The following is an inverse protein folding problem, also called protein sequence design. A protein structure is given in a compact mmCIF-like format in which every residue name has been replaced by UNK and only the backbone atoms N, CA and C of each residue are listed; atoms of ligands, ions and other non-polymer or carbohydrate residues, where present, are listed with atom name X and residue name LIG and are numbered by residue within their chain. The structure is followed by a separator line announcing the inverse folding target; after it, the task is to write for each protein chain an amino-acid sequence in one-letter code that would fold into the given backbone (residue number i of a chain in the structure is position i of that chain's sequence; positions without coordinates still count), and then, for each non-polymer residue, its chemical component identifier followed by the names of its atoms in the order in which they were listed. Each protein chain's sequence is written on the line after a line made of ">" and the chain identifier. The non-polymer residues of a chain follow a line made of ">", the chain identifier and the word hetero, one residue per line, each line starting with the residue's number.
data_IF_722897910942
#
_entry.id   IF_722897910942
#
_cell.length_a   1.000
_cell.length_b   1.000
_cell.length_c   1.000
_cell.angle_alpha   90.00
_cell.angle_beta   90.00
_cell.angle_gamma   90.00
#
_symmetry.space_group_name_H-M   'P 1'
#
loop_
_entity.id
_entity.type
_entity.pdbx_description
1 polymer ?
#
# COMPACT_ATOMS: atom_id res chain seq x y z
N UNK A 1 -0.72 32.49 -28.34
CA UNK A 1 0.55 32.44 -27.83
C UNK A 1 0.63 30.99 -27.74
N UNK A 2 1.03 29.70 -28.61
CA UNK A 2 1.20 28.53 -28.37
C UNK A 2 2.59 28.39 -27.34
N UNK A 3 2.48 27.47 -26.33
CA UNK A 3 3.16 27.24 -25.29
C UNK A 3 3.67 26.09 -26.06
N UNK A 4 5.00 25.81 -26.96
CA UNK A 4 5.93 25.16 -27.23
C UNK A 4 6.13 24.03 -26.10
N UNK A 5 5.63 22.89 -25.80
CA UNK A 5 5.73 21.63 -24.69
C UNK A 5 7.50 21.63 -25.54
N UNK A 6 8.20 22.17 -24.43
CA UNK A 6 9.87 21.42 -24.65
C UNK A 6 9.72 19.84 -24.25
N UNK A 7 10.04 19.35 -24.89
CA UNK A 7 10.18 17.42 -24.36
C UNK A 7 10.76 17.42 -23.29
N UNK A 8 10.67 16.93 -21.99
CA UNK A 8 10.98 16.52 -20.97
C UNK A 8 11.73 15.49 -21.20
N UNK A 9 13.33 15.85 -21.74
CA UNK A 9 14.49 15.02 -21.50
C UNK A 9 14.63 13.66 -20.61
N UNK A 10 14.52 12.13 -20.87
CA UNK A 10 14.32 11.11 -20.57
C UNK A 10 15.75 11.45 -19.16
N UNK A 11 15.12 11.39 -18.29
CA UNK A 11 16.04 10.89 -16.78
C UNK A 11 17.39 10.07 -17.50
N UNK A 12 18.52 11.22 -16.80
CA UNK A 12 19.83 10.18 -17.49
C UNK A 12 19.63 8.61 -16.72
N UNK A 13 19.77 7.83 -17.41
CA UNK A 13 19.63 6.51 -17.18
C UNK A 13 20.94 6.00 -16.46
N UNK A 14 21.00 5.59 -15.10
CA UNK A 14 21.98 5.49 -14.26
C UNK A 14 22.09 4.20 -14.90
N UNK A 15 23.45 3.93 -15.17
CA UNK A 15 24.31 2.78 -15.43
C UNK A 15 24.62 2.05 -14.05
N UNK A 16 24.97 0.26 -14.44
CA UNK A 16 25.51 -0.32 -14.04
C UNK A 16 26.67 -0.79 -14.19
N UNK A 17 27.94 -0.53 -13.06
CA UNK A 17 28.93 -0.59 -13.24
C UNK A 17 29.63 -1.77 -12.65
N UNK A 18 30.00 -2.64 -13.41
CA UNK A 18 30.68 -3.66 -12.89
C UNK A 18 32.64 -3.15 -12.50
N UNK A 19 32.99 -3.78 -11.57
CA UNK A 19 34.41 -3.00 -11.11
C UNK A 19 34.97 -3.89 -10.50
N UNK A 20 36.55 -3.85 -10.73
CA UNK A 20 37.41 -4.61 -10.05
C UNK A 20 38.59 -3.84 -9.36
N UNK A 21 39.11 -3.98 -8.68
CA UNK A 21 40.25 -3.22 -7.47
C UNK A 21 40.86 -3.81 -6.52
N UNK A 22 42.37 -3.57 -6.51
CA UNK A 22 42.59 -3.99 -5.46
C UNK A 22 42.64 -2.49 -3.92
N UNK A 23 42.62 -3.29 -2.83
CA UNK A 23 42.68 -2.48 -1.83
C UNK A 23 44.14 -2.36 -1.35
N UNK A 24 43.99 -1.19 -0.24
CA UNK A 24 45.21 -0.48 0.68
C UNK A 24 45.93 -2.08 0.94
N UNK A 25 45.59 -3.24 1.04
CA UNK A 25 46.53 -4.37 1.67
C UNK A 25 46.63 -5.20 0.35
N UNK A 26 46.60 -4.76 -0.61
CA UNK A 26 46.89 -5.62 -1.90
C UNK A 26 45.47 -6.44 -2.21
N UNK A 27 44.84 -6.47 -1.52
CA UNK A 27 43.36 -7.39 -2.05
C UNK A 27 42.67 -7.32 -2.80
N UNK A 28 42.45 -8.38 -4.40
CA UNK A 28 41.41 -8.04 -4.93
C UNK A 28 40.30 -8.20 -4.57
N UNK A 29 38.82 -7.36 -4.94
CA UNK A 29 37.85 -7.13 -4.65
C UNK A 29 37.02 -6.65 -5.67
N UNK A 30 36.12 -7.35 -6.31
CA UNK A 30 34.72 -6.78 -7.29
C UNK A 30 33.74 -6.51 -6.81
N UNK A 31 32.84 -5.95 -7.54
CA UNK A 31 31.38 -5.85 -6.89
C UNK A 31 31.07 -4.97 -8.86
N UNK A 32 29.45 -4.77 -7.85
CA UNK A 32 28.93 -3.93 -9.16
C UNK A 32 28.31 -2.93 -8.38
N UNK A 33 28.31 -1.45 -9.20
CA UNK A 33 27.77 -0.44 -8.64
C UNK A 33 26.69 0.65 -9.36
N UNK A 34 26.14 1.46 -9.00
CA UNK A 34 25.06 1.94 -9.99
C UNK A 34 25.70 3.60 -9.87
N UNK A 35 26.26 3.93 -11.07
CA UNK A 35 26.49 5.55 -10.77
C UNK A 35 25.70 6.53 -12.25
N UNK A 36 25.45 7.40 -12.41
CA UNK A 36 25.18 8.27 -13.71
C UNK A 36 26.35 7.90 -14.49
N UNK A 37 27.66 8.26 -14.38
CA UNK A 37 28.58 8.26 -15.57
C UNK A 37 29.99 7.41 -14.93
N UNK A 38 30.94 7.33 -15.48
CA UNK A 38 31.79 6.60 -15.07
C UNK A 38 33.02 7.20 -14.11
N UNK A 39 32.71 8.48 -14.32
CA UNK A 39 33.28 9.47 -13.45
C UNK A 39 32.96 9.47 -12.05
N UNK A 40 31.39 9.42 -11.71
CA UNK A 40 30.84 9.37 -10.74
C UNK A 40 30.68 7.99 -9.87
N UNK A 41 31.06 6.69 -10.81
CA UNK A 41 31.33 5.64 -11.02
C UNK A 41 32.70 5.01 -9.59
N UNK A 42 33.98 6.06 -10.11
CA UNK A 42 35.07 6.50 -9.15
C UNK A 42 35.18 7.36 -8.28
N UNK A 43 34.25 7.84 -8.53
CA UNK A 43 34.14 9.38 -6.93
C UNK A 43 33.79 7.64 -5.91
N UNK A 44 32.50 7.28 -6.57
CA UNK A 44 31.97 6.49 -5.37
C UNK A 44 32.76 5.50 -4.52
N UNK A 45 33.40 4.88 -5.76
CA UNK A 45 34.92 4.08 -4.85
C UNK A 45 35.85 4.20 -4.51
N UNK A 46 36.02 5.64 -4.42
CA UNK A 46 37.03 6.11 -3.70
C UNK A 46 36.91 6.91 -2.53
N UNK A 47 35.58 6.83 -2.35
CA UNK A 47 34.85 7.06 -1.13
C UNK A 47 34.95 5.86 -0.14
N UNK A 48 34.42 5.05 -0.69
CA UNK A 48 34.11 3.52 0.32
C UNK A 48 35.65 3.11 0.59
N UNK A 49 36.88 3.25 0.31
CA UNK A 49 37.44 2.64 1.13
C UNK A 49 39.15 2.85 0.30
N UNK A 50 39.87 3.77 -0.66
CA UNK A 50 40.78 3.81 -1.20
C UNK A 50 41.25 2.58 -1.44
N UNK A 51 40.49 1.90 -2.98
CA UNK A 51 40.72 1.01 -3.60
C UNK A 51 41.30 1.42 -5.35
N UNK A 52 42.28 0.79 -5.44
CA UNK A 52 43.01 1.18 -6.71
C UNK A 52 41.94 0.18 -7.45
N UNK A 53 40.87 1.22 -8.61
CA UNK A 53 40.87 0.60 -9.87
C UNK A 53 41.34 0.17 -10.96
N UNK A 54 41.45 -1.12 -10.85
CA UNK A 54 41.67 -1.97 -12.01
C UNK A 54 40.99 -1.82 -13.28
N UNK A 55 39.55 -2.54 -13.07
CA UNK A 55 38.70 -1.87 -14.35
C UNK A 55 37.53 -1.74 -13.77
N UNK A 56 36.35 -0.86 -14.60
CA UNK A 56 35.45 -0.23 -14.70
C UNK A 56 34.86 -0.50 -16.15
N UNK A 57 33.69 -1.74 -16.07
CA UNK A 57 32.87 -1.38 -17.17
C UNK A 57 31.36 -1.19 -17.08
N UNK A 58 30.77 -0.52 -17.79
CA UNK A 58 29.51 -0.30 -17.79
C UNK A 58 28.67 -1.72 -18.37
N UNK A 59 27.14 -2.06 -17.89
CA UNK A 59 26.80 -3.24 -17.99
C UNK A 59 25.31 -3.05 -18.25
N UNK A 60 25.14 -1.69 -18.90
CA UNK A 60 23.58 -1.69 -19.52
C UNK A 60 23.15 -0.67 -18.43
N UNK A 61 22.09 -0.11 -18.78
CA UNK A 61 21.02 0.87 -17.92
C UNK A 61 20.76 0.28 -16.46
N UNK A 62 21.30 0.85 -15.55
CA UNK A 62 20.64 0.35 -13.85
C UNK A 62 18.73 -0.27 -13.70
N UNK A 63 18.52 -0.68 -13.12
CA UNK A 63 17.13 -1.21 -12.74
C UNK A 63 16.71 0.18 -12.01
N UNK A 64 15.31 0.84 -12.52
CA UNK A 64 14.75 1.48 -11.87
C UNK A 64 14.97 1.63 -10.51
N UNK A 65 15.10 2.75 -9.71
CA UNK A 65 15.16 2.66 -8.17
C UNK A 65 13.70 2.03 -7.78
N UNK A 66 13.64 1.12 -6.48
CA UNK A 66 12.29 1.14 -6.13
C UNK A 66 12.21 1.45 -4.75
N UNK A 67 11.90 2.21 -3.80
CA UNK A 67 11.65 2.72 -3.05
C UNK A 67 10.01 2.75 -2.11
N UNK A 68 10.49 1.78 -0.90
CA UNK A 68 9.23 1.53 0.00
C UNK A 68 8.04 2.55 0.34
N UNK A 69 6.73 2.21 0.24
CA UNK A 69 6.16 3.26 0.70
C UNK A 69 6.48 4.32 2.03
N UNK A 70 7.37 3.82 3.18
CA UNK A 70 7.96 4.02 4.72
C UNK A 70 9.23 5.10 3.99
N UNK A 71 9.91 4.42 3.10
CA UNK A 71 11.11 5.62 2.75
C UNK A 71 10.42 6.37 2.45
N UNK A 72 9.65 6.78 1.24
CA UNK A 72 9.28 8.02 0.66
C UNK A 72 8.68 8.71 1.79
N UNK A 73 7.98 8.34 3.14
CA UNK A 73 7.14 8.98 4.07
C UNK A 73 8.32 9.43 4.92
N UNK A 74 9.45 8.75 5.00
CA UNK A 74 10.33 9.21 6.21
C UNK A 74 11.24 10.08 5.25
N UNK A 75 11.72 10.14 3.79
CA UNK A 75 11.93 11.40 3.04
C UNK A 75 11.04 12.10 2.96
N UNK A 76 9.95 12.47 2.88
CA UNK A 76 9.02 13.57 3.00
C UNK A 76 9.25 14.39 4.44
N UNK A 77 8.94 13.47 5.74
CA UNK A 77 9.28 14.00 6.81
C UNK A 77 10.52 14.70 6.94
N UNK A 78 11.81 14.20 6.99
CA UNK A 78 12.80 14.83 6.88
C UNK A 78 12.97 15.67 5.70
N UNK A 79 12.77 15.86 4.78
CA UNK A 79 12.90 17.08 4.02
C UNK A 79 11.88 18.11 4.64
N UNK A 80 10.70 18.18 4.55
CA UNK A 80 10.29 19.09 5.73
C UNK A 80 10.83 19.67 7.01
N UNK A 81 11.31 19.08 7.91
CA UNK A 81 12.25 19.25 8.54
C UNK A 81 13.73 20.31 7.99
N UNK A 82 14.20 19.85 7.45
CA UNK A 82 15.60 20.72 7.12
C UNK A 82 14.92 21.88 6.53
N UNK A 83 13.98 22.01 5.77
CA UNK A 83 13.49 23.20 5.24
C UNK A 83 12.62 24.52 5.90
N UNK A 84 12.25 23.43 6.85
CA UNK A 84 11.63 24.16 8.61
C UNK A 84 12.50 24.93 8.98
N UNK A 85 13.47 24.12 9.22
CA UNK A 85 15.04 24.55 9.88
C UNK A 85 15.91 25.79 9.09
N UNK A 86 14.99 26.31 7.93
CA UNK A 86 15.92 27.05 7.08
C UNK A 86 16.85 26.63 6.13
N UNK A 87 17.13 25.73 5.59
CA UNK A 87 18.29 24.90 4.40
C UNK A 87 17.39 24.89 3.51
N UNK A 88 18.54 25.49 2.71
CA UNK A 88 17.69 25.16 1.28
C UNK A 88 17.76 23.89 0.53
N UNK A 89 17.05 23.81 -0.42
CA UNK A 89 16.01 22.74 -0.91
C UNK A 89 17.39 22.01 -1.31
N UNK A 90 18.12 22.48 -2.17
CA UNK A 90 19.44 21.65 -2.84
C UNK A 90 20.40 21.26 -1.85
N UNK A 91 20.89 21.83 -0.57
CA UNK A 91 21.53 21.02 0.22
C UNK A 91 20.93 20.45 1.33
N UNK A 92 19.50 20.27 1.70
CA UNK A 92 18.63 19.23 2.26
C UNK A 92 18.71 17.84 1.50
N UNK A 93 18.41 18.20 -0.10
CA UNK A 93 18.71 17.03 -0.72
C UNK A 93 19.82 16.22 -0.79
N UNK A 94 20.98 17.18 -1.17
CA UNK A 94 22.14 16.62 -1.15
C UNK A 94 22.67 15.88 0.17
N UNK A 95 22.17 16.76 1.73
CA UNK A 95 22.13 15.83 3.07
C UNK A 95 21.38 14.56 2.97
N UNK A 96 20.54 14.35 2.35
CA UNK A 96 19.10 13.00 2.25
C UNK A 96 20.28 12.29 1.67
N UNK A 97 20.14 12.14 0.52
CA UNK A 97 21.31 11.52 -0.13
C UNK A 97 22.28 10.91 -0.13
N UNK A 98 23.73 11.46 0.94
CA UNK A 98 24.17 10.57 1.98
C UNK A 98 24.13 10.05 3.03
N UNK A 99 22.63 10.43 3.67
CA UNK A 99 22.59 9.70 4.83
C UNK A 99 22.14 8.36 4.40
N UNK A 100 21.04 8.35 3.51
CA UNK A 100 20.29 6.83 3.17
C UNK A 100 20.99 5.98 2.28
N UNK A 101 22.12 6.43 1.97
CA UNK A 101 23.16 5.41 1.01
C UNK A 101 23.06 3.77 1.51
N UNK A 102 22.90 3.66 2.47
CA UNK A 102 23.71 2.31 3.04
C UNK A 102 22.12 1.92 3.51
N UNK A 103 21.12 2.17 4.01
CA UNK A 103 20.17 1.70 4.46
C UNK A 103 19.05 1.71 3.65
N UNK A 104 18.84 2.36 2.40
CA UNK A 104 17.49 2.57 1.54
C UNK A 104 18.21 2.96 0.08
N UNK A 105 19.14 2.36 -0.41
CA UNK A 105 19.49 2.61 -1.89
C UNK A 105 18.87 3.12 -2.55
N UNK A 106 17.86 2.19 -2.96
CA UNK A 106 17.00 2.55 -3.50
C UNK A 106 15.96 4.19 -3.56
N UNK A 107 16.05 4.68 -2.37
CA UNK A 107 15.84 6.08 -1.97
C UNK A 107 16.38 6.91 -1.96
N UNK A 108 17.72 6.67 -1.68
CA UNK A 108 19.16 7.67 -2.21
C UNK A 108 19.37 7.69 -3.00
N UNK A 109 19.19 6.59 -4.17
CA UNK A 109 19.48 6.56 -5.82
C UNK A 109 18.61 7.93 -6.21
N UNK A 110 17.45 7.72 -5.98
CA UNK A 110 15.86 8.76 -6.16
C UNK A 110 16.50 9.99 -5.29
N UNK A 111 16.61 10.16 -4.44
CA UNK A 111 17.11 11.46 -3.88
C UNK A 111 18.15 12.45 -4.03
N UNK A 112 19.03 11.27 -4.79
CA UNK A 112 20.20 11.96 -5.62
C UNK A 112 20.53 12.37 -7.06
N UNK A 113 19.30 11.66 -7.37
CA UNK A 113 19.03 12.36 -8.94
C UNK A 113 18.00 13.41 -8.88
N UNK A 114 17.16 13.73 -7.85
CA UNK A 114 16.25 14.78 -7.30
C UNK A 114 17.82 16.05 -7.12
N UNK A 115 18.42 15.84 -6.04
CA UNK A 115 19.23 16.74 -5.85
C UNK A 115 20.08 17.11 -7.39
N UNK A 116 20.34 16.73 -8.18
CA UNK A 116 21.16 17.03 -9.77
C UNK A 116 20.17 17.56 -10.20
N UNK A 117 18.72 17.41 -10.44
CA UNK A 117 17.92 18.04 -11.28
C UNK A 117 17.57 19.24 -10.52
N UNK A 118 17.30 19.38 -9.75
CA UNK A 118 17.26 21.08 -8.52
C UNK A 118 19.06 21.46 -9.15
N UNK A 119 19.60 20.75 -9.00
CA UNK A 119 21.07 21.75 -9.09
C UNK A 119 21.42 22.05 -10.49
N UNK A 120 20.40 21.44 -11.57
CA UNK A 120 20.67 21.89 -13.10
C UNK A 120 19.50 23.14 -13.21
N UNK A 121 18.66 23.83 -12.23
CA UNK A 121 17.79 24.47 -12.56
C UNK A 121 16.47 24.06 -12.35
N UNK A 122 16.36 22.74 -12.66
CA UNK A 122 14.72 22.17 -12.65
C UNK A 122 13.79 22.52 -11.39
N UNK A 123 12.59 22.78 -11.76
CA UNK A 123 11.37 22.68 -10.46
C UNK A 123 11.55 21.74 -9.87
N UNK A 124 11.19 21.76 -8.68
CA UNK A 124 11.36 20.50 -7.43
C UNK A 124 10.19 19.48 -7.83
N UNK A 125 9.00 19.69 -8.29
CA UNK A 125 7.60 19.40 -8.75
C UNK A 125 7.99 18.48 -9.75
N UNK A 126 8.72 19.23 -10.89
CA UNK A 126 9.11 18.23 -12.37
C UNK A 126 9.67 17.17 -12.11
N UNK A 127 10.89 17.38 -10.92
CA UNK A 127 11.70 16.15 -10.98
C UNK A 127 10.74 15.19 -10.21
N UNK A 128 10.23 15.51 -8.97
CA UNK A 128 9.13 14.42 -8.65
C UNK A 128 8.64 13.55 -9.81
N UNK A 129 7.76 14.17 -10.59
CA UNK A 129 7.06 13.27 -11.69
C UNK A 129 7.81 12.53 -12.62
N UNK A 130 9.30 12.91 -12.85
CA UNK A 130 9.87 11.92 -13.98
C UNK A 130 9.80 10.61 -12.73
N UNK A 131 9.72 10.73 -11.01
CA UNK A 131 9.82 9.56 -10.15
C UNK A 131 8.15 8.94 -9.61
N UNK A 132 7.52 9.21 -10.95
CA UNK A 132 5.85 8.73 -10.88
C UNK A 132 5.59 7.52 -10.08
N UNK A 133 6.26 6.62 -10.00
CA UNK A 133 6.14 5.31 -9.25
C UNK A 133 5.73 5.16 -8.07
N UNK A 134 6.45 6.26 -7.20
CA UNK A 134 6.97 6.91 -6.10
C UNK A 134 6.03 7.50 -5.14
N UNK A 135 6.00 9.08 -6.37
CA UNK A 135 5.37 10.25 -5.66
C UNK A 135 4.07 9.74 -6.43
N UNK A 136 3.31 10.50 -6.32
CA UNK A 136 1.41 10.03 -6.64
C UNK A 136 1.41 11.70 -7.67
N UNK A 137 0.58 11.61 -8.60
CA UNK A 137 0.34 12.88 -9.34
C UNK A 137 -0.48 14.20 -8.07
N UNK A 138 -1.21 13.40 -6.72
CA UNK A 138 -1.54 14.26 -5.76
C UNK A 138 -0.20 15.06 -5.45
N UNK A 139 0.86 14.29 -4.70
CA UNK A 139 1.83 14.63 -3.97
C UNK A 139 3.07 15.40 -4.83
N UNK A 140 2.94 15.36 -6.42
CA UNK A 140 3.33 16.08 -7.19
C UNK A 140 2.36 17.81 -6.92
N UNK A 141 1.57 17.82 -7.34
CA UNK A 141 0.96 18.72 -7.56
C UNK A 141 0.62 19.65 -6.15
N UNK A 142 0.80 19.14 -4.96
CA UNK A 142 0.81 19.76 -3.96
C UNK A 142 2.22 20.61 -3.66
N UNK A 143 2.94 19.50 -4.29
CA UNK A 143 4.50 19.93 -4.13
C UNK A 143 4.55 21.12 -4.86
N UNK A 144 4.05 20.99 -6.58
CA UNK A 144 4.32 22.70 -7.60
C UNK A 144 3.42 23.69 -6.76
N UNK A 145 1.95 23.67 -6.04
CA UNK A 145 1.58 24.62 -5.56
C UNK A 145 2.50 25.41 -4.31
N UNK A 146 2.63 24.33 -3.68
CA UNK A 146 3.70 24.78 -2.16
C UNK A 146 4.86 25.85 -3.01
N UNK A 147 5.68 25.33 -3.99
CA UNK A 147 6.56 25.54 -4.61
C UNK A 147 6.24 27.04 -5.27
N UNK A 148 5.49 27.14 -5.69
CA UNK A 148 4.68 28.03 -6.22
C UNK A 148 4.31 28.99 -5.84
N UNK A 149 3.95 29.11 -4.34
CA UNK A 149 3.81 30.04 -3.21
C UNK A 149 4.83 30.12 -2.35
N UNK A 150 5.89 29.35 -2.17
CA UNK A 150 7.14 29.60 -1.35
C UNK A 150 6.80 29.11 -0.31
N UNK A 151 5.72 27.88 0.06
CA UNK A 151 5.35 27.57 1.15
C UNK A 151 5.58 26.03 1.13
N UNK A 152 6.55 26.09 0.41
CA UNK A 152 7.35 24.38 0.13
C UNK A 152 7.30 23.49 1.86
N UNK A 153 7.61 23.98 2.75
CA UNK A 153 7.95 23.61 4.17
C UNK A 153 6.53 22.85 4.82
N UNK A 154 5.79 24.10 4.55
CA UNK A 154 4.52 23.65 5.29
C UNK A 154 3.69 22.92 4.31
N UNK A 155 3.92 22.57 2.97
CA UNK A 155 3.04 21.44 2.51
C UNK A 155 3.92 20.24 2.52
N UNK A 156 4.94 20.19 2.39
CA UNK A 156 5.73 18.87 2.49
C UNK A 156 5.62 18.04 4.05
N UNK A 157 5.10 19.49 5.12
CA UNK A 157 5.28 18.83 6.43
C UNK A 157 3.71 17.88 6.33
N UNK A 158 2.58 18.70 6.10
CA UNK A 158 1.06 18.06 5.90
C UNK A 158 1.30 17.00 5.19
N UNK A 159 2.14 16.53 3.69
CA UNK A 159 2.12 15.42 3.10
C UNK A 159 2.87 14.52 4.19
N UNK A 160 3.72 14.94 4.82
CA UNK A 160 4.12 13.80 5.91
C UNK A 160 3.24 13.54 7.05
N UNK A 161 2.48 14.36 7.35
CA UNK A 161 1.51 14.02 8.34
C UNK A 161 0.28 13.18 7.57
N UNK A 162 0.10 13.43 6.25
CA UNK A 162 -1.05 12.94 6.05
C UNK A 162 -0.28 10.97 5.64
N UNK A 163 0.99 11.02 5.37
CA UNK A 163 1.57 9.65 4.48
C UNK A 163 1.57 9.22 6.00
N UNK A 164 1.98 9.55 7.38
CA UNK A 164 2.37 9.25 8.76
C UNK A 164 0.84 8.50 8.94
N UNK A 165 -0.09 9.23 9.41
CA UNK A 165 -1.47 8.95 9.56
C UNK A 165 -2.00 7.70 8.43
N UNK A 166 -1.82 7.59 7.59
CA UNK A 166 -2.24 6.36 6.25
C UNK A 166 -1.45 5.53 6.86
N UNK A 167 0.30 5.38 7.47
CA UNK A 167 0.86 4.19 7.96
C UNK A 167 0.54 3.69 8.69
N UNK A 168 0.17 4.81 9.76
CA UNK A 168 -0.43 4.40 11.46
C UNK A 168 -1.80 3.50 11.32
N UNK A 169 -2.81 3.89 10.27
CA UNK A 169 -4.00 3.35 10.12
C UNK A 169 -3.53 1.83 9.25
N UNK A 170 -2.76 1.95 8.44
CA UNK A 170 -2.75 0.20 7.68
C UNK A 170 -1.54 -0.58 8.87
N UNK A 171 -1.19 -0.22 9.96
CA UNK A 171 -0.61 -0.64 10.98
C UNK A 171 -1.38 -1.45 11.74
N UNK A 172 -2.10 -0.36 12.22
CA UNK A 172 -3.77 -0.20 13.68
C UNK A 172 -4.09 -1.92 12.61
N UNK A 173 -4.65 -1.60 10.91
CA UNK A 173 -5.23 -2.91 10.45
C UNK A 173 -4.48 -4.34 10.53
N UNK A 174 -3.02 -4.36 10.07
CA UNK A 174 -2.52 -5.39 10.42
C UNK A 174 -2.31 -5.82 11.76
N UNK A 175 -2.54 -5.08 12.49
CA UNK A 175 -2.12 -5.47 14.27
C UNK A 175 -3.27 -6.07 14.54
N UNK A 176 -4.45 -5.65 14.46
CA UNK A 176 -5.85 -6.29 14.52
C UNK A 176 -6.18 -7.83 14.04
N UNK A 177 -5.42 -7.97 12.76
CA UNK A 177 -5.25 -9.06 12.00
C UNK A 177 -4.67 -10.14 12.19
N UNK A 178 -3.37 -9.95 12.59
CA UNK A 178 -2.40 -10.62 12.87
C UNK A 178 -2.41 -11.85 13.70
N UNK A 179 -3.45 -11.35 15.22
CA UNK A 179 -3.30 -11.95 16.11
C UNK A 179 -4.66 -13.57 15.76
N UNK A 180 -5.78 -12.70 15.11
CA UNK A 180 -6.50 -14.12 14.80
C UNK A 180 -6.03 -14.69 13.57
N UNK A 181 -5.22 -14.28 12.78
CA UNK A 181 -4.75 -14.64 11.33
C UNK A 181 -3.78 -16.03 12.28
N UNK A 182 -2.80 -16.01 13.37
CA UNK A 182 -1.74 -16.78 14.15
C UNK A 182 -2.30 -17.86 14.36
N UNK A 183 -3.51 -17.22 15.45
CA UNK A 183 -4.82 -18.51 15.74
C UNK A 183 -5.21 -19.41 15.10
N UNK A 184 -5.69 -18.75 13.86
CA UNK A 184 -6.48 -19.63 12.77
C UNK A 184 -5.44 -20.92 12.06
N UNK A 185 -4.30 -19.67 11.58
CA UNK A 185 -2.92 -20.55 11.26
C UNK A 185 -2.75 -21.87 11.92
N UNK A 186 -2.41 -21.72 13.03
CA UNK A 186 -2.07 -22.44 14.24
C UNK A 186 -2.93 -23.70 14.12
N UNK A 187 -4.41 -23.46 14.26
CA UNK A 187 -5.38 -24.14 14.05
C UNK A 187 -5.49 -25.22 13.01
N UNK A 188 -5.63 -24.56 11.87
CA UNK A 188 -4.91 -25.37 10.58
C UNK A 188 -4.25 -26.20 10.62
N UNK A 189 -2.95 -25.74 10.65
CA UNK A 189 -1.71 -26.79 11.19
C UNK A 189 -1.65 -27.98 12.04
N UNK A 190 -2.65 -27.92 13.02
CA UNK A 190 -3.19 -28.58 14.04
C UNK A 190 -4.03 -29.76 13.53
N UNK A 191 -5.13 -29.62 12.44
CA UNK A 191 -5.85 -29.78 12.23
C UNK A 191 -5.53 -30.82 10.76
N UNK A 192 -4.47 -30.24 10.11
CA UNK A 192 -3.61 -31.15 8.79
C UNK A 192 -3.69 -31.84 9.46
N UNK A 193 -2.38 -31.41 10.54
CA UNK A 193 -1.08 -32.95 11.54
C UNK A 193 -2.11 -33.71 11.28
N UNK A 194 -3.33 -33.53 12.47
CA UNK A 194 -4.43 -35.26 13.11
C UNK A 194 -4.93 -35.62 11.34
N UNK A 195 -5.47 -34.88 10.64
CA UNK A 195 -6.08 -35.61 9.57
C UNK A 195 -4.98 -36.22 8.85
N UNK A 196 -3.88 -35.74 8.41
CA UNK A 196 -2.68 -36.70 7.72
C UNK A 196 -2.29 -37.56 8.57
N UNK A 197 -2.04 -37.66 10.41
CA UNK A 197 -1.34 -38.74 10.58
C UNK A 197 -2.20 -39.78 11.55
N UNK A 198 -3.05 -38.90 11.78
CA UNK A 198 -4.09 -39.55 12.89
C UNK A 198 -5.22 -40.62 12.72
N UNK A 199 -6.17 -39.36 11.47
CA UNK A 199 -7.00 -40.71 11.25
C UNK A 199 -6.75 -41.72 10.22
N UNK A 200 -5.94 -41.39 9.83
CA UNK A 200 -5.56 -42.90 8.92
C UNK A 200 -5.26 -43.66 9.97
N UNK A 201 -4.72 -43.73 10.66
CA UNK A 201 -4.53 -44.80 11.90
C UNK A 201 -5.34 -45.25 12.27
N UNK A 202 -6.50 -44.57 12.83
CA UNK A 202 -7.73 -45.26 13.31
C UNK A 202 -8.07 -46.11 12.17
N UNK A 203 -8.34 -45.37 10.31
CA UNK A 203 -8.69 -46.38 9.73
C UNK A 203 -8.00 -47.99 9.51
N UNK A 204 -6.82 -48.09 9.91
CA UNK A 204 -6.22 -49.39 9.46
C UNK A 204 -6.53 -49.95 10.90
N UNK A 205 -7.32 -49.39 11.96
CA UNK A 205 -7.69 -50.21 12.61
C UNK A 205 -9.21 -50.54 12.53
N UNK A 206 -9.64 -49.94 12.33
CA UNK A 206 -11.19 -50.41 12.14
C UNK A 206 -11.71 -51.16 10.98
N UNK A 207 -10.25 -50.98 10.18
CA UNK A 207 -10.84 -52.02 8.56
C UNK A 207 -10.00 -53.83 9.25
N UNK A 208 -9.08 -53.32 10.37
CA UNK A 208 -8.90 -54.99 11.32
C UNK A 208 -9.86 -55.33 12.29
N UNK A 209 -10.93 -54.73 12.28
CA UNK A 209 -12.21 -55.37 13.06
C UNK A 209 -13.20 -55.45 11.97
N UNK A 210 -13.18 -54.92 11.06
CA UNK A 210 -14.40 -55.57 9.84
C UNK A 210 -15.76 -55.21 10.56
N UNK A 211 -15.67 -53.38 11.03
CA UNK A 211 -16.73 -52.87 11.29
C UNK A 211 -16.95 -51.74 10.34
N UNK A 212 -18.04 -50.88 10.31
CA UNK A 212 -18.29 -49.85 9.11
C UNK A 212 -18.22 -48.77 10.17
N UNK A 213 -17.13 -48.06 9.63
CA UNK A 213 -17.16 -46.49 10.52
C UNK A 213 -18.27 -45.80 10.19
N UNK A 214 -18.57 -45.22 11.26
CA UNK A 214 -19.41 -44.28 11.79
C UNK A 214 -19.44 -43.11 10.22
N UNK A 215 -20.70 -42.03 10.25
CA UNK A 215 -20.89 -41.24 9.15
C UNK A 215 -20.06 -40.40 9.33
N UNK A 216 -20.17 -39.48 10.77
CA UNK A 216 -19.11 -38.14 10.84
C UNK A 216 -17.39 -38.67 10.57
N UNK A 217 -16.84 -39.75 10.93
CA UNK A 217 -15.72 -40.23 10.62
C UNK A 217 -15.50 -40.17 9.28
N UNK A 218 -16.43 -40.84 8.24
CA UNK A 218 -16.11 -41.15 6.87
C UNK A 218 -16.49 -39.71 6.28
N UNK A 219 -17.23 -38.92 6.72
CA UNK A 219 -17.08 -37.25 6.44
C UNK A 219 -15.43 -37.08 6.39
N UNK A 220 -15.28 -36.98 7.12
CA UNK A 220 -13.98 -36.20 8.05
C UNK A 220 -12.82 -37.21 7.20
N UNK A 221 -12.83 -38.43 6.79
CA UNK A 221 -11.84 -39.28 6.01
C UNK A 221 -12.19 -38.98 4.49
N UNK A 222 -13.23 -38.60 4.11
CA UNK A 222 -13.48 -37.99 2.27
C UNK A 222 -13.03 -36.44 2.65
N UNK A 223 -13.16 -35.75 3.51
CA UNK A 223 -12.48 -34.04 3.72
C UNK A 223 -11.01 -34.41 3.61
N UNK A 224 -10.18 -35.39 4.43
CA UNK A 224 -8.87 -35.30 4.43
C UNK A 224 -8.48 -36.02 2.74
N UNK A 225 -9.36 -36.89 2.32
CA UNK A 225 -9.00 -37.81 0.84
C UNK A 225 -8.72 -36.69 -0.11
N UNK A 226 -10.09 -36.00 0.23
CA UNK A 226 -10.31 -34.96 -0.88
C UNK A 226 -9.13 -33.82 -0.72
N UNK A 227 -8.90 -33.19 0.73
CA UNK A 227 -7.81 -32.29 0.84
C UNK A 227 -6.80 -32.48 0.15
N UNK A 228 -6.11 -33.86 0.52
CA UNK A 228 -4.89 -34.13 -0.08
C UNK A 228 -4.68 -34.59 -1.95
N UNK A 229 -6.17 -34.92 -2.38
CA UNK A 229 -5.95 -34.87 -3.87
C UNK A 229 -6.01 -33.64 -4.23
N UNK A 230 -6.91 -32.89 -3.78
CA UNK A 230 -7.32 -31.20 -4.35
C UNK A 230 -6.54 -30.00 -3.73
N UNK A 231 -5.18 -30.37 -2.86
CA UNK A 231 -4.58 -29.65 -2.37
C UNK A 231 -3.82 -28.46 -3.29
N UNK A 232 -3.28 -29.67 -4.30
CA UNK A 232 -1.83 -29.05 -5.07
C UNK A 232 -2.95 -28.57 -6.77
N UNK A 233 -4.17 -29.22 -6.77
CA UNK A 233 -5.19 -28.39 -7.76
C UNK A 233 -5.74 -27.24 -7.55
N UNK A 234 -6.03 -26.75 -5.99
CA UNK A 234 -6.62 -26.14 -5.61
C UNK A 234 -5.76 -24.82 -5.18
N UNK A 235 -4.73 -24.70 -4.81
CA UNK A 235 -3.65 -23.84 -4.86
C UNK A 235 -3.50 -23.25 -6.15
N UNK A 236 -3.63 -24.13 -7.27
CA UNK A 236 -2.97 -23.94 -8.43
C UNK A 236 -3.75 -23.10 -9.24
N UNK A 237 -5.17 -23.57 -8.41
CA UNK A 237 -6.45 -22.59 -9.27
C UNK A 237 -6.78 -21.08 -8.54
N UNK A 238 -6.35 -21.40 -7.12
CA UNK A 238 -6.46 -20.10 -6.23
C UNK A 238 -5.38 -18.94 -6.78
N UNK A 239 -4.11 -19.22 -7.28
CA UNK A 239 -3.35 -18.44 -7.88
C UNK A 239 -3.44 -18.07 -9.13
N UNK A 240 -4.30 -19.13 -10.03
CA UNK A 240 -4.98 -19.22 -11.37
C UNK A 240 -6.18 -17.63 -11.45
N UNK A 241 -6.79 -18.19 -10.17
CA UNK A 241 -7.81 -17.21 -10.52
C UNK A 241 -7.37 -15.88 -9.42
N UNK A 242 -6.51 -15.55 -9.00
CA UNK A 242 -6.03 -14.42 -8.38
C UNK A 242 -5.05 -14.09 -9.09
N UNK A 243 -4.40 -14.30 -10.05
CA UNK A 243 -3.89 -13.80 -11.25
C UNK A 243 -4.41 -12.98 -12.32
N UNK A 244 -5.60 -13.80 -12.69
CA UNK A 244 -6.32 -13.56 -13.68
C UNK A 244 -6.79 -12.61 -13.49
N UNK A 245 -7.90 -12.37 -11.41
CA UNK A 245 -8.66 -11.00 -11.41
C UNK A 245 -7.67 -9.90 -11.46
N UNK A 246 -6.23 -10.07 -10.63
CA UNK A 246 -4.99 -8.94 -11.02
C UNK A 246 -4.60 -8.55 -12.31
N UNK A 247 -4.99 -9.21 -13.24
CA UNK A 247 -4.61 -9.04 -14.76
C UNK A 247 -5.50 -8.32 -15.15
N UNK A 248 -7.29 -9.07 -15.11
CA UNK A 248 -8.30 -8.26 -15.32
C UNK A 248 -8.37 -6.78 -14.96
N UNK A 249 -7.60 -6.85 -13.98
CA UNK A 249 -8.20 -5.01 -12.63
C UNK A 249 -6.61 -4.36 -13.27
N UNK A 250 -5.58 -5.11 -14.13
CA UNK A 250 -4.66 -3.92 -14.54
C UNK A 250 -5.17 -3.35 -15.77
N UNK A 251 -6.13 -4.53 -16.59
CA UNK A 251 -6.59 -4.09 -18.27
C UNK A 251 -7.56 -3.30 -18.35
N UNK A 252 -8.57 -3.54 -17.57
CA UNK A 252 -10.24 -2.92 -17.58
C UNK A 252 -10.18 -1.93 -16.45
N UNK A 253 -10.82 -0.46 -16.76
CA UNK A 253 -10.93 0.48 -16.14
C UNK A 253 -12.36 0.30 -14.91
N UNK A 254 -13.15 -0.78 -16.06
CA UNK A 254 -14.72 -0.65 -15.65
C UNK A 254 -14.28 -1.92 -14.48
N UNK A 255 -14.02 -3.36 -15.03
CA UNK A 255 -13.53 -4.08 -13.74
C UNK A 255 -13.22 -3.59 -12.41
N UNK A 256 -12.24 -2.80 -12.55
CA UNK A 256 -11.04 -2.16 -11.41
C UNK A 256 -12.49 -1.33 -10.65
N UNK A 257 -13.60 -0.46 -11.34
CA UNK A 257 -14.26 0.20 -10.67
C UNK A 257 -15.60 -0.81 -10.17
N UNK A 258 -15.97 -1.70 -10.67
CA UNK A 258 -16.75 -2.68 -10.61
C UNK A 258 -16.73 -3.37 -8.91
N UNK A 259 -15.34 -3.88 -9.06
CA UNK A 259 -14.51 -4.59 -7.79
C UNK A 259 -14.46 -3.65 -7.15
N UNK A 260 -13.87 -1.80 -7.52
CA UNK A 260 -13.99 -1.63 -5.78
C UNK A 260 -15.46 -1.09 -5.13
N UNK A 261 -16.36 -0.91 -5.98
CA UNK A 261 -17.79 -0.88 -5.78
C UNK A 261 -17.82 -1.98 -4.88
N UNK A 262 -18.07 -3.46 -5.56
CA UNK A 262 -18.51 -4.84 -4.76
C UNK A 262 -17.68 -4.95 -3.18
N UNK A 263 -16.13 -4.42 -3.22
CA UNK A 263 -15.68 -3.97 -2.04
C UNK A 263 -16.04 -3.40 -1.15
N UNK A 264 -17.09 -2.07 -1.47
CA UNK A 264 -17.90 -1.56 -0.29
C UNK A 264 -19.29 -1.73 0.05
N UNK A 265 -19.69 -2.69 -0.33
CA UNK A 265 -20.83 -3.81 0.09
C UNK A 265 -20.60 -4.61 0.65
N UNK A 266 -19.32 -5.26 1.12
CA UNK A 266 -18.71 -6.17 2.35
C UNK A 266 -19.31 -5.83 3.35
N UNK A 267 -19.43 -6.72 4.33
CA UNK A 267 -20.24 -5.96 5.86
C UNK A 267 -19.07 -5.97 6.61
N UNK A 268 -18.83 -5.24 7.50
CA UNK A 268 -18.02 -4.56 8.28
C UNK A 268 -16.56 -4.04 7.48
N UNK A 269 -16.45 -4.53 6.04
CA UNK A 269 -14.71 -4.06 5.61
C UNK A 269 -15.63 -2.91 4.75
N UNK A 270 -16.29 -2.78 4.10
CA UNK A 270 -16.95 -1.74 3.31
C UNK A 270 -17.05 -0.23 4.10
N UNK A 271 -17.98 -0.95 5.08
CA UNK A 271 -17.66 0.94 5.96
C UNK A 271 -16.88 1.20 6.10
N UNK A 272 -16.04 0.40 6.63
CA UNK A 272 -14.55 1.14 6.96
C UNK A 272 -13.73 1.38 5.83
N UNK A 273 -13.93 0.75 4.55
CA UNK A 273 -13.24 0.98 3.18
C UNK A 273 -13.71 2.61 2.82
N UNK A 274 -15.36 2.62 2.58
CA UNK A 274 -15.40 4.08 2.97
C UNK A 274 -15.08 5.43 3.53
N UNK A 275 -15.48 4.79 5.14
CA UNK A 275 -14.50 6.41 6.15
C UNK A 275 -13.29 6.37 5.51
N UNK A 276 -12.16 4.98 5.14
CA UNK A 276 -10.65 5.52 4.68
C UNK A 276 -10.64 6.59 3.68
N UNK A 277 -12.24 6.40 2.71
CA UNK A 277 -11.89 6.68 1.12
C UNK A 277 -12.62 8.24 1.51
N UNK A 278 -13.24 8.49 2.12
CA UNK A 278 -13.62 9.87 2.29
C UNK A 278 -12.65 10.77 3.75
N UNK A 279 -12.40 10.28 4.64
CA UNK A 279 -11.26 10.81 5.38
C UNK A 279 -10.01 11.28 4.42
N UNK A 280 -9.53 10.47 3.57
CA UNK A 280 -8.42 10.55 2.33
C UNK A 280 -8.77 11.75 1.29
N UNK A 281 -10.13 11.57 1.12
CA UNK A 281 -10.63 12.62 0.20
C UNK A 281 -11.07 13.79 0.59
N UNK A 282 -11.74 14.24 1.75
CA UNK A 282 -11.85 15.57 2.43
C UNK A 282 -10.22 16.03 3.03
N UNK A 283 -9.15 15.32 3.15
CA UNK A 283 -8.14 16.02 3.66
C UNK A 283 -8.00 16.48 1.97
N UNK A 284 -7.45 15.48 1.44
CA UNK A 284 -7.06 16.01 -0.42
C UNK A 284 -7.70 16.98 -0.09
N UNK A 285 -8.96 17.50 -0.08
CA UNK A 285 -9.44 18.23 -0.97
C UNK A 285 -9.13 19.70 -0.10
N UNK A 286 -9.09 19.84 0.92
CA UNK A 286 -9.33 20.25 2.94
C UNK A 286 -7.50 21.46 2.36
N UNK A 287 -7.20 20.39 2.23
CA UNK A 287 -5.39 20.79 1.57
C UNK A 287 -5.53 21.27 0.31
N UNK A 288 -5.38 21.20 -0.95
CA UNK A 288 -5.30 21.54 -1.78
C UNK A 288 -5.91 23.26 -1.66
N UNK A 289 -7.37 23.52 -0.89
CA UNK A 289 -8.04 24.44 -0.93
C UNK A 289 -7.11 25.80 0.23
N UNK A 290 -6.75 24.84 1.46
CA UNK A 290 -5.90 26.05 2.18
C UNK A 290 -4.78 25.90 1.46
N UNK A 291 -4.17 25.36 0.42
CA UNK A 291 -2.80 26.01 0.04
C UNK A 291 -3.24 27.12 -1.46
N UNK A 292 -4.47 27.56 -1.27
CA UNK A 292 -4.79 28.70 -2.29
C UNK A 292 -5.13 27.61 -3.94
N UNK A 293 -5.45 26.65 -3.96
CA UNK A 293 -5.70 26.14 -5.32
C UNK A 293 -7.62 26.16 -5.48
N UNK A 294 -8.06 27.04 -6.42
CA UNK A 294 -9.06 27.23 -6.75
C UNK A 294 -9.87 25.58 -6.39
N UNK A 295 -11.17 25.74 -6.28
CA UNK A 295 -12.11 24.43 -6.00
C UNK A 295 -12.04 24.04 -7.32
N UNK A 296 -11.97 24.36 -8.67
CA UNK A 296 -12.30 23.36 -9.75
C UNK A 296 -11.13 23.11 -10.28
N UNK A 297 -10.27 23.78 -10.22
CA UNK A 297 -9.20 23.13 -10.73
C UNK A 297 -8.48 21.75 -9.23
N UNK A 298 -9.02 21.88 -8.05
CA UNK A 298 -8.52 21.08 -7.34
C UNK A 298 -8.54 19.94 -7.46
N UNK A 299 -10.06 19.17 -8.68
CA UNK A 299 -10.39 18.42 -8.67
C UNK A 299 -9.22 17.57 -9.83
N UNK A 300 -8.76 18.08 -10.69
CA UNK A 300 -7.73 17.51 -11.59
C UNK A 300 -6.95 16.40 -10.59
N UNK A 301 -5.97 17.00 -9.60
CA UNK A 301 -5.44 16.77 -8.69
C UNK A 301 -6.00 15.41 -7.86
N UNK A 302 -7.25 15.46 -7.23
CA UNK A 302 -8.08 15.05 -6.54
C UNK A 302 -8.08 13.51 -6.87
N UNK A 303 -7.91 13.33 -7.81
CA UNK A 303 -8.23 12.03 -8.51
C UNK A 303 -7.14 11.31 -8.50
N UNK A 304 -7.24 9.54 -7.91
CA UNK A 304 -6.45 8.56 -7.39
C UNK A 304 -6.17 9.37 -5.58
N UNK A 305 -6.51 10.47 -4.89
CA UNK A 305 -5.97 10.82 -3.97
C UNK A 305 -6.39 9.48 -2.56
N UNK A 306 -7.49 8.65 -2.94
CA UNK A 306 -8.23 8.18 -2.41
C UNK A 306 -7.63 6.45 -2.25
N UNK A 307 -7.23 6.19 -3.91
CA UNK A 307 -6.82 4.55 -3.79
C UNK A 307 -7.97 3.81 -4.17
N UNK A 308 -8.79 4.34 -4.29
CA UNK A 308 -10.46 3.55 -5.03
C UNK A 308 -10.64 3.96 -6.08
N UNK A 309 -11.15 2.72 -6.71
CA UNK A 309 -11.44 3.32 -8.25
C UNK A 309 -12.91 4.01 -8.70
N UNK A 310 -13.60 3.63 -7.88
CA UNK A 310 -14.84 4.19 -7.54
C UNK A 310 -15.07 5.22 -7.12
N UNK A 311 -14.36 5.76 -6.17
CA UNK A 311 -13.92 7.18 -5.63
C UNK A 311 -13.53 8.18 -6.47
N UNK A 312 -12.43 7.44 -7.16
CA UNK A 312 -11.78 8.14 -8.31
C UNK A 312 -12.57 8.94 -9.48
N UNK A 313 -13.30 7.71 -9.71
CA UNK A 313 -14.66 7.52 -10.44
C UNK A 313 -15.69 8.90 -10.28
N UNK A 314 -16.41 8.96 -9.13
CA UNK A 314 -16.70 9.59 -8.33
C UNK A 314 -16.25 10.64 -8.17
N UNK A 315 -15.18 11.66 -7.71
CA UNK A 315 -14.74 12.82 -8.01
C UNK A 315 -14.38 12.97 -9.27
N UNK A 316 -14.12 12.09 -10.71
CA UNK A 316 -14.33 13.03 -11.48
C UNK A 316 -15.49 13.65 -12.11
N UNK A 317 -16.44 12.71 -12.02
CA UNK A 317 -18.03 13.45 -11.79
C UNK A 317 -18.23 14.42 -10.92
N UNK A 318 -17.85 14.24 -9.99
CA UNK A 318 -18.14 15.56 -9.13
C UNK A 318 -17.43 16.85 -9.58
N UNK A 319 -16.25 16.88 -10.35
CA UNK A 319 -15.19 17.84 -11.17
C UNK A 319 -16.17 18.78 -12.11
N UNK A 320 -16.80 17.55 -13.07
CA UNK A 320 -17.02 17.80 -14.31
C UNK A 320 -18.50 18.65 -13.98
N UNK A 321 -19.62 18.44 -13.05
CA UNK A 321 -20.56 19.06 -12.46
C UNK A 321 -20.44 20.68 -11.52
N UNK A 322 -18.87 20.15 -11.17
CA UNK A 322 -18.89 22.31 -10.78
C UNK A 322 -18.36 23.04 -11.69
N UNK A 323 -17.72 22.20 -12.74
CA UNK A 323 -17.67 22.84 -14.37
C UNK A 323 -18.50 23.51 -14.66
N UNK A 324 -19.42 22.83 -14.68
CA UNK A 324 -20.92 22.80 -15.28
C UNK A 324 -21.87 24.44 -14.51
N UNK A 325 -21.16 24.61 -13.27
CA UNK A 325 -21.36 25.37 -11.91
C UNK A 325 -22.58 25.01 -10.70
N UNK A 326 -22.45 23.47 -10.92
CA UNK A 326 -23.16 22.95 -9.55
C UNK A 326 -22.78 23.38 -8.64
N UNK A 327 -23.23 23.51 -7.14
CA UNK A 327 -22.46 23.07 -5.86
C UNK A 327 -22.00 21.62 -5.54
N UNK A 328 -20.70 22.11 -4.76
CA UNK A 328 -20.12 21.09 -4.47
C UNK A 328 -20.91 19.64 -3.75
N UNK A 329 -21.61 20.28 -2.95
CA UNK A 329 -22.74 19.44 -1.86
C UNK A 329 -23.60 18.77 -2.96
N UNK A 330 -24.08 19.27 -3.79
CA UNK A 330 -25.24 18.59 -4.89
C UNK A 330 -24.77 17.69 -5.93
N UNK A 331 -23.25 18.23 -6.16
CA UNK A 331 -22.60 16.77 -6.79
C UNK A 331 -22.19 15.67 -6.21
N UNK A 332 -21.81 16.01 -4.93
CA UNK A 332 -21.21 14.64 -4.04
C UNK A 332 -22.88 14.07 -3.24
N UNK A 333 -24.05 14.43 -3.22
CA UNK A 333 -24.98 13.71 -3.70
C UNK A 333 -25.46 12.82 -4.55
N UNK A 334 -25.40 13.43 -5.57
CA UNK A 334 -25.78 12.55 -7.08
C UNK A 334 -24.50 11.68 -7.73
N UNK A 335 -23.52 11.63 -6.56
CA UNK A 335 -21.94 10.52 -6.76
C UNK A 335 -22.63 9.61 -6.02
N UNK A 336 -23.40 9.60 -4.65
CA UNK A 336 -23.98 8.40 -4.03
C UNK A 336 -22.67 7.45 -3.77
N UNK A 337 -21.44 8.04 -3.54
CA UNK A 337 -20.62 7.43 -2.64
C UNK A 337 -19.74 8.05 -1.13
N UNK A 338 -20.40 9.02 -1.03
CA UNK A 338 -20.45 9.12 0.47
C UNK A 338 -21.75 9.46 1.52
N UNK A 339 -21.30 9.09 2.63
CA UNK A 339 -22.28 8.99 3.40
C UNK A 339 -22.97 11.08 3.91
N UNK A 340 -24.49 10.61 3.98
CA UNK A 340 -25.27 12.11 4.93
C UNK A 340 -24.24 12.49 5.71
N UNK A 341 -23.56 12.11 6.38
CA UNK A 341 -23.04 12.68 7.54
C UNK A 341 -22.11 13.52 7.14
N UNK A 342 -21.09 13.40 5.58
CA UNK A 342 -20.08 14.01 5.14
C UNK A 342 -20.87 15.03 4.82
N UNK A 343 -21.28 14.78 3.80
CA UNK A 343 -22.08 15.89 2.71
C UNK A 343 -22.48 16.93 3.32
N UNK A 344 -23.72 16.56 4.60
CA UNK A 344 -24.36 17.74 5.10
C UNK A 344 -23.21 18.88 5.50
N UNK A 345 -22.21 18.51 6.34
CA UNK A 345 -21.56 19.86 6.87
C UNK A 345 -20.42 20.38 5.94
N UNK A 346 -20.17 19.77 4.84
CA UNK A 346 -19.84 20.46 3.82
C UNK A 346 -20.86 21.43 2.85
N UNK A 347 -21.71 21.23 2.85
CA UNK A 347 -22.90 21.83 2.38
C UNK A 347 -23.06 23.29 3.18
N UNK A 348 -23.02 22.97 4.37
CA UNK A 348 -23.47 24.05 5.63
C UNK A 348 -21.81 25.20 5.22
N UNK A 349 -20.91 24.76 5.08
CA UNK A 349 -19.32 25.20 4.65
C UNK A 349 -19.14 25.50 3.28
N UNK A 350 -19.76 25.44 2.39
CA UNK A 350 -20.36 26.11 0.77
C UNK A 350 -20.88 26.93 0.80
N UNK A 351 -22.10 27.46 1.92
CA UNK A 351 -22.69 28.43 1.70
C UNK A 351 -22.19 29.57 2.69
N UNK A 352 -21.43 29.06 3.93
CA UNK A 352 -20.77 29.96 4.87
C UNK A 352 -19.04 30.45 4.05
N UNK A 353 -18.51 30.04 2.93
CA UNK A 353 -17.52 30.07 2.45
C UNK A 353 -16.07 29.52 3.09
N UNK A 354 -16.30 28.64 4.11
CA UNK A 354 -15.19 27.78 5.49
C UNK A 354 -14.94 26.19 4.96
N UNK A 355 -14.96 25.87 3.42
CA UNK A 355 -14.75 24.71 2.59
C UNK A 355 -13.70 23.93 3.09
N UNK A 356 -12.42 24.94 3.35
CA UNK A 356 -11.16 24.41 3.62
C UNK A 356 -10.85 23.57 4.88
N UNK A 357 -11.38 24.47 6.23
CA UNK A 357 -11.44 24.40 7.42
C UNK A 357 -12.44 23.23 7.58
N UNK A 358 -13.76 23.08 7.46
CA UNK A 358 -14.46 21.94 7.23
C UNK A 358 -14.63 21.17 6.79
N UNK A 359 -13.82 20.71 5.80
CA UNK A 359 -12.92 19.39 4.80
C UNK A 359 -12.21 19.20 6.00
N UNK A 360 -11.22 19.68 6.46
CA UNK A 360 -10.18 18.76 7.81
C UNK A 360 -10.68 18.54 8.33
N UNK A 361 -11.76 18.72 9.34
CA UNK A 361 -13.15 18.48 10.44
C UNK A 361 -13.15 17.53 9.93
N UNK A 362 -14.33 16.87 8.83
CA UNK A 362 -14.63 16.29 8.22
C UNK A 362 -13.74 14.66 8.06
N UNK A 363 -12.62 15.46 7.79
CA UNK A 363 -11.35 14.44 7.49
C UNK A 363 -11.16 13.45 9.22
N UNK A 364 -10.82 14.25 9.79
CA UNK A 364 -10.64 13.99 11.40
C UNK A 364 -11.77 13.61 12.01
N UNK A 365 -13.08 13.93 11.76
CA UNK A 365 -14.33 12.97 12.12
C UNK A 365 -14.08 11.48 11.52
N UNK A 366 -13.98 11.39 10.01
CA UNK A 366 -13.58 10.32 9.71
C UNK A 366 -13.05 9.29 9.88
N UNK A 367 -11.58 9.64 10.01
CA UNK A 367 -10.43 9.19 10.77
C UNK A 367 -11.00 8.67 12.02
N UNK A 368 -11.14 9.37 12.86
CA UNK A 368 -11.69 8.83 14.27
C UNK A 368 -13.20 7.66 14.18
N UNK A 369 -14.18 7.36 12.89
CA UNK A 369 -15.05 6.67 12.75
C UNK A 369 -13.78 5.04 12.46
N UNK A 370 -12.80 5.60 11.27
CA UNK A 370 -12.26 4.36 10.90
C UNK A 370 -11.31 4.35 12.05
N UNK A 371 -11.06 4.42 13.13
CA UNK A 371 -10.15 3.83 14.42
C UNK A 371 -11.38 2.92 15.00
N UNK A 372 -12.40 3.65 15.32
CA UNK A 372 -13.84 2.71 16.05
C UNK A 372 -14.14 1.72 15.07
N UNK A 373 -14.38 1.58 13.56
CA UNK A 373 -14.36 0.87 12.90
C UNK A 373 -13.45 -0.44 12.97
N UNK A 374 -11.89 -0.80 12.97
CA UNK A 374 -11.03 -1.13 12.99
C UNK A 374 -11.41 -1.87 14.79
N UNK A 375 -11.54 -1.01 15.83
CA UNK A 375 -11.60 -1.44 16.80
C UNK A 375 -12.94 -2.69 17.21
N UNK A 376 -13.61 -2.03 16.14
CA UNK A 376 -14.83 -3.00 16.06
C UNK A 376 -14.50 -4.34 15.38
N UNK A 377 -13.93 -4.17 14.46
CA UNK A 377 -13.32 -5.45 13.45
C UNK A 377 -12.14 -6.32 14.49
N UNK A 378 -11.95 -5.57 15.28
CA UNK A 378 -10.84 -6.27 16.19
C UNK A 378 -11.67 -7.76 16.79
N UNK A 379 -12.83 -6.87 17.67
CA UNK A 379 -13.66 -7.74 18.79
C UNK A 379 -14.15 -9.03 18.46
N UNK A 380 -15.23 -8.03 16.74
CA UNK A 380 -15.88 -9.55 16.21
C UNK A 380 -14.97 -10.95 15.83
N UNK A 381 -13.41 -10.27 15.59
CA UNK A 381 -12.66 -11.48 15.20
C UNK A 381 -12.26 -12.48 16.38
N UNK A 382 -12.75 -12.25 17.33
CA UNK A 382 -12.32 -12.66 18.84
C UNK A 382 -13.68 -14.06 18.77
N UNK A 383 -14.98 -13.29 18.86
CA UNK A 383 -16.19 -14.57 18.98
C UNK A 383 -15.64 -15.21 17.46
N UNK A 384 -15.51 -15.13 16.33
CA UNK A 384 -15.61 -15.50 15.11
C UNK A 384 -14.53 -16.84 15.03
N UNK A 385 -12.76 -16.60 15.90
CA UNK A 385 -11.87 -17.57 15.92
C UNK A 385 -12.69 -18.52 16.85
N UNK A 386 -13.04 -18.51 18.42
CA UNK A 386 -13.75 -19.59 18.97
C UNK A 386 -14.65 -20.30 18.63
N UNK A 387 -16.16 -19.94 17.51
CA UNK A 387 -16.59 -20.76 16.97
C UNK A 387 -15.79 -21.28 16.20
N UNK A 388 -15.39 -20.75 14.97
CA UNK A 388 -14.47 -21.62 13.99
C UNK A 388 -13.80 -22.73 14.63
N UNK A 389 -12.81 -22.25 15.91
CA UNK A 389 -11.92 -23.54 16.46
C UNK A 389 -12.84 -24.75 17.08
N UNK A 390 -13.93 -23.69 17.95
CA UNK A 390 -14.76 -24.95 18.49
C UNK A 390 -15.58 -26.08 17.96
N UNK A 391 -15.62 -25.62 16.35
CA UNK A 391 -16.46 -26.43 15.62
C UNK A 391 -15.31 -27.28 14.89
N UNK A 392 -13.94 -26.60 14.81
CA UNK A 392 -12.96 -27.54 13.99
C UNK A 392 -12.62 -28.91 15.32
N UNK A 393 -11.83 -28.10 16.40
CA UNK A 393 -11.67 -29.03 17.10
C UNK A 393 -12.91 -30.11 17.54
N UNK A 394 -13.41 -29.62 18.09
CA UNK A 394 -15.04 -30.29 18.62
C UNK A 394 -15.60 -31.37 17.44
N UNK A 395 -15.10 -30.87 15.96
CA UNK A 395 -15.64 -31.54 14.73
C UNK A 395 -14.99 -33.03 14.70
N UNK A 396 -13.86 -32.63 14.93
CA UNK A 396 -12.49 -33.73 14.94
C UNK A 396 -12.86 -34.88 16.26
N UNK A 397 -12.81 -34.37 17.47
CA UNK A 397 -12.78 -35.00 18.14
C UNK A 397 -14.51 -35.87 18.27
N UNK A 398 -15.38 -35.69 17.85
CA UNK A 398 -16.49 -36.12 17.89
C UNK A 398 -16.25 -37.16 16.64
N UNK A 399 -15.74 -36.98 15.67
CA UNK A 399 -15.20 -38.14 14.40
C UNK A 399 -14.21 -38.87 15.15
N UNK A 400 -13.69 -38.70 16.15
CA UNK A 400 -12.66 -39.59 16.66
C UNK A 400 -12.88 -40.90 17.58
N UNK A 401 -13.81 -40.21 18.42
CA UNK A 401 -14.05 -40.65 19.64
C UNK A 401 -15.32 -41.30 19.60
N UNK A 402 -16.46 -41.38 18.34
CA UNK A 402 -18.06 -41.97 17.75
C UNK A 402 -17.02 -43.45 17.27
N UNK A 403 -16.01 -43.49 16.70
CA UNK A 403 -15.49 -44.75 16.58
C UNK A 403 -15.24 -45.86 17.86
N UNK A 404 -15.02 -45.20 18.50
CA UNK A 404 -13.99 -46.01 19.78
C UNK A 404 -15.42 -46.54 20.49
N UNK A 405 -16.34 -45.49 20.75
CA UNK A 405 -17.71 -45.99 21.55
C UNK A 405 -18.31 -46.71 20.77
N UNK A 406 -18.54 -46.87 19.30
CA UNK A 406 -19.42 -47.96 18.81
C UNK A 406 -18.34 -49.24 18.96
N UNK A 407 -17.05 -49.59 19.11
CA UNK A 407 -16.41 -50.48 19.20
C UNK A 407 -16.67 -51.17 20.73
N UNK A 408 -16.90 -50.36 21.35
CA UNK A 408 -17.12 -50.73 22.47
C UNK A 408 -18.49 -51.47 22.97
N UNK A 409 -19.65 -51.49 21.72
CA UNK A 409 -20.89 -51.63 21.82
C UNK A 409 -20.92 -53.05 21.15
N UNK A 410 -19.63 -53.68 20.44
CA UNK A 410 -19.73 -54.22 19.65
C UNK A 410 -18.64 -55.86 20.15
N UNK A 411 -18.45 -55.42 21.14
CA UNK A 411 -17.64 -56.59 22.25
C UNK A 411 -18.81 -56.60 23.34
#
# INVERSE_FOLDING_TARGET
>A
MSTVAVPLRPPALDLRFKWRGVDAQGTHKHGALIAADASAARALLNRRGNLFIVELRAHGPAPRPKARTADVTQFTRQLASLLRAGLPLASALDLLAQTDDARQPGMARIVGALARDIASGQRFSAALQRHGAQFSAFYCQLVEVGEAAGALPTVLARLADDRERAAAQRAKVRAALTYPGAILLLAMMITIALLVWVVPTFKQIFDGFGASLPAPTRFVLALSAGAARWSIPGIIALFVVAWSVTFLLRRSEAARIRFARVALTIPVAGPLLGSLCAARWSRALGTLLTAGTPLADAFGSLTHATGNAYFDHATRQIGDRLRRGERLAAAMRAARCFAPEIVQPIAVAEESGALDAMLIDVASLSDRQVDEKIATLASLCEPLVIVVLGALVGGLVIAMYLPIIQLGNVV
#
